data_IF_794189510994
#
_entry.id   IF_794189510994
#
_cell.length_a   1.000
_cell.length_b   1.000
_cell.length_c   1.000
_cell.angle_alpha   90.00
_cell.angle_beta   90.00
_cell.angle_gamma   90.00
#
_symmetry.space_group_name_H-M   'P 1'
#
loop_
_entity.id
_entity.type
_entity.pdbx_description
1 polymer ?
#
# COMPACT_ATOMS: atom_id res chain seq x y z
N UNK A 1 1.36 -16.43 2.60
CA UNK A 1 1.61 -15.35 2.37
C UNK A 1 0.19 -15.23 0.91
N UNK A 2 -0.87 -14.61 1.65
CA UNK A 2 -1.82 -14.82 0.46
C UNK A 2 -2.44 -13.06 0.11
N UNK A 3 -1.88 -12.16 0.48
CA UNK A 3 -2.31 -10.85 0.21
C UNK A 3 -0.66 -10.31 0.40
N UNK A 4 -0.96 -8.85 -0.32
CA UNK A 4 -0.08 -7.89 -1.01
C UNK A 4 -0.24 -5.92 -0.74
N UNK A 5 0.03 -5.40 -0.15
CA UNK A 5 -0.58 -4.30 -0.45
C UNK A 5 0.54 -2.97 -0.78
N UNK A 6 -0.36 -1.92 -1.64
CA UNK A 6 0.42 -1.03 -2.35
C UNK A 6 -0.15 0.33 -1.43
N UNK A 7 0.76 0.99 -1.12
CA UNK A 7 0.30 2.50 -0.90
C UNK A 7 0.22 3.06 -1.86
N UNK A 8 -0.74 4.48 -2.58
CA UNK A 8 -0.54 5.25 -3.41
C UNK A 8 -1.01 7.02 -2.66
N UNK A 9 0.38 7.82 -2.87
CA UNK A 9 -0.07 8.64 -2.17
C UNK A 9 -1.40 9.74 -3.71
N UNK A 10 -1.89 10.51 -3.00
CA UNK A 10 -2.60 11.00 -3.77
C UNK A 10 -2.64 12.96 -3.38
N UNK A 11 -3.34 13.99 -3.95
CA UNK A 11 -3.30 15.17 -3.18
C UNK A 11 -4.74 15.78 -3.22
N UNK A 12 -5.46 15.48 -4.26
CA UNK A 12 -7.15 16.16 -4.36
C UNK A 12 -8.11 14.82 -4.30
N UNK A 13 -9.02 15.25 -3.79
CA UNK A 13 -10.44 14.38 -3.87
C UNK A 13 -10.63 13.70 -5.17
N UNK A 14 -10.62 15.04 -6.49
CA UNK A 14 -10.47 14.46 -7.68
C UNK A 14 -9.67 13.30 -8.39
N UNK A 15 -8.18 13.16 -7.91
CA UNK A 15 -7.59 12.70 -8.28
C UNK A 15 -7.78 10.82 -7.40
N UNK A 16 -8.44 10.95 -5.89
CA UNK A 16 -8.94 10.30 -5.44
C UNK A 16 -9.99 8.71 -6.13
N UNK A 17 -10.91 9.89 -6.57
CA UNK A 17 -12.35 9.64 -6.92
C UNK A 17 -11.63 8.78 -8.23
N UNK A 18 -10.50 9.28 -9.52
CA UNK A 18 -10.12 8.79 -10.56
C UNK A 18 -9.74 7.34 -10.08
N UNK A 19 -8.96 7.50 -9.09
CA UNK A 19 -7.97 6.28 -8.82
C UNK A 19 -8.95 5.10 -8.41
N UNK A 20 -9.92 5.41 -7.41
CA UNK A 20 -10.78 4.26 -6.98
C UNK A 20 -12.19 4.06 -7.96
N UNK A 21 -12.46 5.12 -9.06
CA UNK A 21 -13.60 5.02 -9.72
C UNK A 21 -14.82 5.54 -9.14
N UNK A 22 -14.67 6.35 -7.98
CA UNK A 22 -15.63 6.86 -7.51
C UNK A 22 -16.23 8.35 -8.32
N UNK A 23 -17.47 8.18 -8.15
CA UNK A 23 -18.28 9.66 -8.16
C UNK A 23 -17.94 10.66 -7.11
N UNK A 24 -18.14 9.98 -5.58
CA UNK A 24 -17.80 11.08 -4.41
C UNK A 24 -16.87 10.11 -3.60
N UNK A 25 -16.21 10.62 -2.96
CA UNK A 25 -15.15 10.25 -1.47
C UNK A 25 -15.23 10.96 -0.71
N UNK A 26 -15.24 10.53 1.13
CA UNK A 26 -15.35 11.19 2.14
C UNK A 26 -14.15 11.42 2.52
N UNK A 27 -13.70 12.92 2.40
CA UNK A 27 -12.67 13.55 3.26
C UNK A 27 -12.28 13.90 4.55
N UNK A 28 -13.81 13.99 5.15
CA UNK A 28 -13.72 14.28 6.65
C UNK A 28 -13.17 13.19 7.56
N UNK A 29 -13.41 12.34 7.29
CA UNK A 29 -12.83 10.88 8.08
C UNK A 29 -11.99 9.66 6.98
N UNK A 30 -11.62 9.12 7.74
CA UNK A 30 -11.11 7.69 6.92
C UNK A 30 -11.81 6.58 6.54
N UNK A 31 -12.16 6.42 5.46
CA UNK A 31 -13.38 5.36 5.09
C UNK A 31 -12.60 3.80 4.63
N UNK A 32 -13.00 3.04 4.44
CA UNK A 32 -12.87 2.24 3.61
C UNK A 32 -14.11 1.81 2.99
N UNK A 33 -13.25 1.24 1.38
CA UNK A 33 -13.91 0.50 0.11
C UNK A 33 -13.80 -0.93 -0.12
N UNK A 34 -14.80 -1.37 -0.80
CA UNK A 34 -14.79 -2.93 -0.36
C UNK A 34 -14.73 -3.22 -1.98
N UNK A 35 -13.33 -4.11 -2.53
CA UNK A 35 -13.08 -4.52 -3.94
C UNK A 35 -12.72 -2.99 -5.16
N UNK A 36 -12.14 -3.24 -5.71
CA UNK A 36 -11.80 -3.00 -7.28
C UNK A 36 -10.99 -3.00 -7.77
N UNK A 37 -10.52 -2.24 -8.79
CA UNK A 37 -9.79 -2.19 -9.81
C UNK A 37 -8.67 -1.55 -9.81
N UNK A 38 -7.49 -1.51 -9.57
CA UNK A 38 -6.62 -0.58 -9.61
C UNK A 38 -5.94 -0.77 -11.66
N UNK A 39 -5.91 0.20 -12.14
CA UNK A 39 -5.83 0.21 -13.22
C UNK A 39 -4.53 1.00 -13.03
N UNK A 40 -3.10 0.32 -13.82
CA UNK A 40 -1.92 0.86 -13.93
C UNK A 40 -1.82 2.51 -14.58
N UNK A 41 -0.75 3.09 -13.98
CA UNK A 41 -0.75 4.54 -14.48
C UNK A 41 0.10 4.88 -16.05
N UNK A 42 -0.66 5.55 -16.71
CA UNK A 42 -0.44 5.95 -18.22
C UNK A 42 1.26 5.63 -18.67
N UNK A 43 1.17 4.74 -19.80
CA UNK A 43 2.42 4.46 -19.83
C UNK A 43 3.36 3.50 -19.44
N UNK A 44 2.69 3.00 -18.45
CA UNK A 44 3.40 1.51 -18.03
C UNK A 44 2.15 1.01 -17.78
N UNK A 45 3.30 -0.85 -17.81
CA UNK A 45 1.84 -1.68 -17.15
C UNK A 45 1.96 -2.40 -15.73
N UNK A 46 2.83 -1.58 -15.06
CA UNK A 46 3.81 -1.99 -13.89
C UNK A 46 3.76 -1.27 -12.91
N UNK A 47 3.31 -2.15 -11.85
CA UNK A 47 3.04 -1.31 -10.38
C UNK A 47 3.98 -1.68 -9.11
N UNK A 48 4.37 -1.27 -8.42
CA UNK A 48 5.18 -2.09 -6.88
C UNK A 48 4.27 -2.12 -6.04
N UNK A 49 4.56 -3.27 -5.38
CA UNK A 49 3.30 -3.55 -3.87
C UNK A 49 4.40 -4.20 -3.12
N UNK A 50 4.37 -4.71 -1.58
CA UNK A 50 4.88 -5.13 -0.76
C UNK A 50 4.10 -5.71 0.22
N UNK A 51 4.25 -6.93 0.42
CA UNK A 51 3.89 -7.75 1.05
C UNK A 51 3.71 -7.14 2.87
N UNK A 52 4.51 -6.36 3.29
CA UNK A 52 4.60 -5.81 4.60
C UNK A 52 4.43 -4.13 4.32
N UNK A 53 3.66 -3.39 5.07
CA UNK A 53 2.81 -2.18 5.19
C UNK A 53 4.02 -1.48 5.67
N UNK A 54 4.53 -2.08 7.08
CA UNK A 54 5.36 -1.47 7.54
C UNK A 54 6.84 -1.50 7.08
N UNK A 55 7.13 -2.31 6.33
CA UNK A 55 8.37 -2.00 5.46
C UNK A 55 8.60 -0.58 4.73
N UNK A 56 7.32 -0.35 4.26
CA UNK A 56 7.34 0.66 3.25
C UNK A 56 7.84 1.83 3.90
N UNK A 57 7.72 2.09 5.12
CA UNK A 57 8.13 3.20 6.10
C UNK A 57 9.99 3.28 6.43
N UNK A 58 10.13 2.22 6.00
CA UNK A 58 11.77 2.12 5.86
C UNK A 58 12.35 2.04 4.36
N UNK A 59 11.14 1.92 3.45
CA UNK A 59 11.85 2.01 1.61
C UNK A 59 11.97 3.42 2.00
N UNK A 60 12.62 3.82 1.03
CA UNK A 60 13.00 5.82 0.92
C UNK A 60 11.43 6.12 0.07
N UNK A 61 10.41 5.40 0.11
CA UNK A 61 9.45 6.22 -0.62
C UNK A 61 8.67 7.14 0.35
N UNK A 62 8.92 7.22 1.77
CA UNK A 62 8.56 8.49 3.15
C UNK A 62 8.86 9.21 2.72
N UNK A 63 10.47 9.37 1.96
CA UNK A 63 11.75 10.50 1.94
C UNK A 63 11.07 11.77 0.44
N UNK A 64 10.42 10.83 0.03
CA UNK A 64 10.11 11.22 -1.50
C UNK A 64 8.36 11.81 -1.82
N UNK A 65 7.79 11.80 -0.98
CA UNK A 65 6.56 12.07 -0.73
C UNK A 65 6.19 13.31 -0.21
N UNK A 66 5.63 13.80 -1.15
CA UNK A 66 5.64 15.71 -0.64
C UNK A 66 4.85 15.53 0.87
N UNK A 67 5.11 16.91 1.79
CA UNK A 67 4.85 16.97 2.91
C UNK A 67 3.27 17.07 3.06
N UNK A 68 2.55 17.25 1.56
CA UNK A 68 1.08 17.45 1.77
C UNK A 68 -0.02 16.60 1.40
N UNK A 69 0.95 15.25 0.42
CA UNK A 69 0.34 14.15 0.20
C UNK A 69 -0.41 13.46 1.26
N UNK A 70 -1.85 12.92 0.89
CA UNK A 70 -2.65 11.70 1.52
C UNK A 70 -2.51 10.39 1.14
N UNK A 71 -3.25 9.63 1.77
CA UNK A 71 -2.60 8.53 1.55
C UNK A 71 -4.16 7.49 1.85
N UNK A 72 -3.76 6.34 0.23
CA UNK A 72 -4.96 5.47 -0.03
C UNK A 72 -3.81 4.34 -0.03
N UNK A 73 -4.40 3.25 0.98
CA UNK A 73 -3.40 1.75 1.08
C UNK A 73 -4.74 0.74 0.40
N UNK A 74 -3.78 -0.11 -0.53
CA UNK A 74 -4.92 -1.10 -0.96
C UNK A 74 -4.51 -2.59 -0.84
N UNK A 75 -5.31 -3.42 -0.62
CA UNK A 75 -4.50 -4.55 -0.15
C UNK A 75 -5.31 -5.30 -1.11
N UNK A 76 -4.39 -6.51 -1.98
CA UNK A 76 -5.14 -7.28 -3.36
C UNK A 76 -4.59 -8.75 -2.30
N UNK A 77 -5.23 -10.10 -2.92
CA UNK A 77 -4.78 -11.08 -3.33
C UNK A 77 -3.95 -11.27 -4.23
N UNK A 78 -2.45 -12.23 -3.88
CA UNK A 78 -1.85 -12.59 -4.88
C UNK A 78 -2.33 -13.47 -5.74
N UNK A 79 -3.03 -14.37 -5.19
CA UNK A 79 -4.10 -15.43 -6.00
C UNK A 79 -4.95 -14.37 -7.23
N UNK A 80 -5.17 -15.13 -8.42
CA UNK A 80 -6.28 -14.21 -9.29
C UNK A 80 -5.44 -12.83 -10.00
N UNK A 81 -4.30 -12.57 -9.72
CA UNK A 81 -3.47 -10.99 -10.20
C UNK A 81 -2.36 -11.49 -10.63
N UNK A 82 -1.74 -10.84 -11.59
CA UNK A 82 -0.99 -10.85 -12.03
C UNK A 82 0.38 -10.43 -11.18
N UNK A 83 1.57 -10.68 -10.32
CA UNK A 83 2.71 -10.43 -9.90
C UNK A 83 3.49 -10.92 -10.00
N UNK A 84 4.42 -10.35 -10.14
CA UNK A 84 6.71 -10.71 -10.80
C UNK A 84 6.90 -10.83 -9.77
N UNK A 85 8.15 -11.65 -9.33
CA UNK A 85 9.23 -11.06 -8.07
C UNK A 85 8.60 -12.23 -6.77
N UNK A 86 9.73 -12.13 -6.01
CA UNK A 86 9.42 -13.52 -4.98
C UNK A 86 9.09 -12.58 -3.51
N UNK A 87 7.52 -12.82 -3.57
CA UNK A 87 6.98 -11.97 -2.22
C UNK A 87 8.03 -12.99 -1.37
N UNK A 88 8.30 -13.63 -1.26
CA UNK A 88 9.28 -14.31 -0.13
C UNK A 88 10.98 -13.35 0.39
N UNK A 89 11.56 -12.60 -0.84
CA UNK A 89 12.49 -12.03 -0.72
C UNK A 89 12.70 -11.33 -2.29
N UNK A 90 13.37 -10.17 -1.94
CA UNK A 90 13.70 -8.81 -2.94
C UNK A 90 14.49 -7.87 -1.94
N UNK A 91 15.16 -8.03 -2.05
CA UNK A 91 16.50 -7.40 -2.16
C UNK A 91 17.97 -7.19 -0.95
N UNK A 92 18.95 -7.80 -1.22
CA UNK A 92 20.04 -7.64 -0.66
C UNK A 92 20.78 -6.70 -1.22
N UNK A 93 20.37 -5.21 -0.34
CA UNK A 93 21.45 -4.21 -0.28
C UNK A 93 22.55 -4.37 0.80
N UNK A 94 23.54 -4.53 0.07
CA UNK A 94 24.94 -4.37 1.10
C UNK A 94 25.38 -3.17 1.29
N UNK A 95 24.78 -2.97 2.87
CA UNK A 95 24.92 -2.08 3.79
C UNK A 95 24.59 -2.38 5.28
N UNK A 96 25.52 -2.38 6.09
CA UNK A 96 25.14 -2.41 7.64
C UNK A 96 23.79 -3.46 8.16
N UNK A 97 24.60 -4.72 8.67
CA UNK A 97 23.75 -4.81 9.98
C UNK A 97 22.37 -4.97 10.80
N UNK A 98 21.56 -4.31 9.64
CA UNK A 98 20.11 -5.10 10.25
C UNK A 98 19.39 -5.14 9.41
N UNK A 99 18.95 -6.80 9.27
CA UNK A 99 18.09 -7.49 8.37
C UNK A 99 16.24 -6.89 8.50
N UNK A 100 15.83 -6.60 6.93
CA UNK A 100 14.41 -6.45 7.27
C UNK A 100 14.36 -7.04 5.66
N UNK A 101 13.58 -7.83 5.58
CA UNK A 101 13.23 -8.18 4.59
C UNK A 101 12.05 -8.00 3.84
N UNK A 102 12.25 -6.94 2.68
CA UNK A 102 11.58 -5.84 2.45
C UNK A 102 10.88 -7.15 0.90
N UNK A 103 9.66 -7.87 1.19
CA UNK A 103 9.17 -8.72 0.32
C UNK A 103 7.99 -7.75 -0.55
N UNK A 104 8.92 -6.98 -1.94
CA UNK A 104 8.19 -6.49 -2.72
C UNK A 104 7.96 -7.59 -4.00
N UNK A 105 6.75 -7.33 -4.45
CA UNK A 105 6.00 -7.46 -5.55
C UNK A 105 5.48 -6.80 -6.83
N UNK A 106 6.08 -6.85 -8.05
CA UNK A 106 5.30 -5.96 -9.64
C UNK A 106 4.36 -6.55 -9.64
N UNK A 107 3.33 -5.90 -9.60
CA UNK A 107 2.13 -5.98 -10.18
C UNK A 107 1.92 -5.62 -11.74
N UNK A 108 1.48 -6.34 -12.59
CA UNK A 108 1.35 -6.15 -14.00
C UNK A 108 -0.18 -5.84 -14.65
N UNK A 109 -0.20 -5.16 -15.24
CA UNK A 109 -2.04 -4.60 -15.71
C UNK A 109 -2.62 -4.53 -14.57
N UNK A 110 -3.67 -4.30 -14.87
CA UNK A 110 -4.94 -3.71 -14.14
C UNK A 110 -5.09 -4.94 -12.37
N UNK A 111 -5.54 -4.45 -11.00
CA UNK A 111 -4.57 -5.42 -10.47
C UNK A 111 -6.28 -5.10 -9.36
N UNK A 112 -6.76 -6.16 -9.18
CA UNK A 112 -8.09 -6.52 -8.48
C UNK A 112 -7.75 -6.90 -7.25
N UNK A 113 -8.16 -5.02 -6.24
CA UNK A 113 -8.17 -5.11 -4.65
C UNK A 113 -9.22 -5.73 -3.85
N UNK A 114 -8.99 -6.46 -2.67
CA UNK A 114 -9.85 -6.53 -1.99
C UNK A 114 -10.95 -5.64 -0.79
N UNK A 115 -9.73 -4.77 -0.47
CA UNK A 115 -10.18 -3.26 0.08
C UNK A 115 -9.26 -2.19 0.27
N UNK A 116 -9.38 -0.85 0.48
CA UNK A 116 -9.03 -0.13 0.15
C UNK A 116 -9.45 0.97 1.01
N UNK A 117 -8.07 1.77 2.03
CA UNK A 117 -8.58 2.37 3.03
C UNK A 117 -7.97 4.06 2.59
N UNK A 118 -8.75 4.66 3.31
CA UNK A 118 -8.10 6.49 2.44
C UNK A 118 -8.15 7.21 3.76
N UNK A 119 -7.14 7.88 3.97
CA UNK A 119 -7.64 9.30 4.73
C UNK A 119 -6.55 10.13 3.90
N UNK A 120 -7.09 11.41 4.46
CA UNK A 120 -6.56 13.14 3.94
C UNK A 120 -5.84 12.94 5.57
N UNK A 121 -4.56 13.59 5.04
CA UNK A 121 -3.68 13.95 6.07
C UNK A 121 -4.16 14.85 7.15
N UNK A 122 -4.33 14.87 8.86
CA UNK A 122 -4.30 15.65 9.14
C UNK A 122 -3.10 17.02 9.16
N UNK A 123 -3.73 18.56 10.05
CA UNK A 123 -2.39 18.95 10.05
C UNK A 123 -1.57 18.67 11.34
N UNK A 124 -0.44 18.62 11.03
CA UNK A 124 0.66 18.18 12.57
C UNK A 124 0.52 16.51 12.83
N UNK A 125 0.13 15.88 12.00
CA UNK A 125 0.18 14.59 11.76
C UNK A 125 1.18 14.02 10.94
N UNK A 126 1.82 12.86 11.11
CA UNK A 126 2.87 12.24 10.33
C UNK A 126 1.91 11.44 9.10
N UNK A 127 3.18 11.07 7.82
CA UNK A 127 2.67 10.13 7.40
C UNK A 127 2.56 8.91 7.66
N UNK A 128 3.79 8.32 8.33
CA UNK A 128 3.81 7.34 8.86
C UNK A 128 2.60 6.95 9.98
N UNK A 129 2.40 8.15 10.75
CA UNK A 129 1.42 7.61 11.53
C UNK A 129 -0.35 7.58 11.35
N UNK A 130 -0.28 8.53 10.26
CA UNK A 130 -1.63 8.43 8.63
C UNK A 130 -1.73 6.88 8.43
N UNK A 131 -0.42 6.48 7.97
CA UNK A 131 -0.24 4.78 7.35
C UNK A 131 -0.03 4.01 8.44
N UNK A 132 -0.37 3.86 10.21
CA UNK A 132 -0.51 2.95 10.97
C UNK A 132 -1.85 3.26 10.75
N UNK A 133 -2.90 4.73 10.76
CA UNK A 133 -4.07 4.53 10.83
C UNK A 133 -5.13 4.04 9.78
N UNK A 134 -4.42 3.85 8.96
CA UNK A 134 -5.27 3.48 7.69
C UNK A 134 -4.91 1.65 7.70
N UNK A 135 -3.17 1.05 8.27
CA UNK A 135 -3.20 -0.61 8.52
C UNK A 135 -4.44 -1.11 9.44
N UNK A 136 -4.38 -0.14 10.40
CA UNK A 136 -5.16 -0.40 11.27
C UNK A 136 -6.95 -0.92 10.61
N UNK A 137 -7.24 0.20 9.75
CA UNK A 137 -8.73 0.05 9.00
C UNK A 137 -8.72 -1.22 8.42
N UNK A 138 -7.66 -2.11 8.02
CA UNK A 138 -7.40 -3.42 6.68
C UNK A 138 -8.27 -4.52 7.69
N UNK A 139 -9.12 -5.29 6.82
CA UNK A 139 -9.55 -6.64 7.60
C UNK A 139 -8.36 -7.17 7.92
N UNK A 140 -8.26 -7.66 9.62
CA UNK A 140 -6.64 -8.47 10.00
C UNK A 140 -6.58 -9.77 8.65
N UNK A 141 -5.24 -9.88 7.95
CA UNK A 141 -5.25 -11.06 7.51
C UNK A 141 -5.37 -12.34 8.67
N UNK A 142 -6.36 -13.21 8.07
CA UNK A 142 -6.38 -14.64 8.72
C UNK A 142 -4.69 -14.81 9.37
N UNK A 143 -4.60 -15.30 10.56
CA UNK A 143 -3.56 -15.17 11.78
C UNK A 143 -2.76 -16.11 11.39
N UNK A 144 -1.26 -15.72 10.98
CA UNK A 144 -0.21 -16.22 11.37
C UNK A 144 1.04 -15.18 11.02
N UNK A 145 0.82 -14.26 9.99
CA UNK A 145 2.39 -13.33 9.17
C UNK A 145 3.08 -12.13 9.38
N UNK A 146 1.92 -11.42 10.40
CA UNK A 146 1.83 -10.34 10.46
C UNK A 146 2.59 -9.95 11.86
N UNK A 147 2.97 -10.82 13.17
CA UNK A 147 4.11 -11.18 13.78
C UNK A 147 5.51 -11.91 12.81
N UNK A 148 6.03 -11.43 12.92
CA UNK A 148 7.86 -11.77 13.02
C UNK A 148 7.83 -12.79 14.26
N UNK A 149 7.73 -13.44 14.53
CA UNK A 149 8.42 -14.23 15.72
C UNK A 149 9.28 -14.13 16.28
N UNK A 150 10.25 -13.66 16.11
CA UNK A 150 11.51 -13.35 17.26
C UNK A 150 12.73 -14.06 16.56
N UNK A 151 13.57 -12.89 16.00
CA UNK A 151 15.27 -13.92 16.25
C UNK A 151 15.54 -12.14 16.22
#
# INVERSE_FOLDING_TARGET
MDVIYRVVDFKTEKQLQKILGLEKVNTKSYQKVKGGTLKPRPGTQLSSWSANVRAMLYSGFFTVIPKNSHLLLLKAKIKGNKFFGNTETMAKKVADDSYQLEKEAVGIGPIEYEEAVYGFRKPGQSLEGLLMDLTNMLSPVDEYDLLGKDW
#
